data_IF_248892599347
#
_entry.id   IF_248892599347
#
_cell.length_a   1.000
_cell.length_b   1.000
_cell.length_c   1.000
_cell.angle_alpha   90.00
_cell.angle_beta   90.00
_cell.angle_gamma   90.00
#
_symmetry.space_group_name_H-M   'P 1'
#
loop_
_entity.id
_entity.type
_entity.pdbx_description
1 polymer ?
#
# COMPACT_ATOMS: atom_id res chain seq x y z
N UNK A 1 -31.97 1.17 20.38
CA UNK A 1 -31.03 -0.43 20.82
C UNK A 1 -31.87 -1.33 21.90
N UNK A 2 -32.10 -2.41 21.53
CA UNK A 2 -33.12 -3.69 22.98
C UNK A 2 -32.25 -3.30 24.19
N UNK A 3 -33.56 -3.42 25.06
CA UNK A 3 -33.10 -3.08 26.44
C UNK A 3 -32.28 -4.14 26.91
N UNK A 4 -31.18 -3.69 28.07
CA UNK A 4 -30.27 -4.80 28.30
C UNK A 4 -30.68 -5.80 28.95
N UNK A 5 -31.74 -5.56 29.70
CA UNK A 5 -33.07 -6.79 29.69
C UNK A 5 -33.61 -7.88 29.08
N UNK A 6 -33.72 -7.28 27.54
CA UNK A 6 -34.05 -8.04 26.61
C UNK A 6 -32.66 -9.00 26.54
N UNK A 7 -31.68 -8.26 26.20
CA UNK A 7 -30.40 -8.90 25.62
C UNK A 7 -30.26 -10.14 26.74
N UNK A 8 -30.38 -9.93 28.42
CA UNK A 8 -30.15 -11.14 29.33
C UNK A 8 -30.41 -12.10 29.00
N UNK A 9 -32.41 -11.48 28.52
CA UNK A 9 -33.12 -12.89 28.65
C UNK A 9 -33.06 -13.92 27.37
N UNK A 10 -32.38 -13.07 26.25
CA UNK A 10 -31.87 -14.35 25.49
C UNK A 10 -30.90 -14.82 25.35
N UNK A 11 -29.60 -14.62 26.31
CA UNK A 11 -28.17 -14.93 26.71
C UNK A 11 -28.58 -16.43 27.69
N UNK A 12 -29.72 -15.92 28.75
CA UNK A 12 -29.83 -17.19 29.77
C UNK A 12 -30.80 -18.35 29.20
N UNK A 13 -31.12 -17.96 28.29
CA UNK A 13 -31.54 -19.26 26.55
C UNK A 13 -30.76 -20.00 26.20
N UNK A 14 -29.41 -19.60 25.94
CA UNK A 14 -28.21 -20.40 25.56
C UNK A 14 -27.33 -21.27 25.90
N UNK A 15 -27.53 -22.83 25.95
CA UNK A 15 -26.60 -23.73 26.83
C UNK A 15 -24.87 -23.23 26.98
N UNK A 16 -24.54 -22.36 27.63
CA UNK A 16 -23.19 -21.76 27.61
C UNK A 16 -22.63 -22.53 29.03
N UNK A 17 -21.25 -22.52 29.46
CA UNK A 17 -20.76 -22.28 30.24
C UNK A 17 -21.29 -21.29 31.27
N UNK A 18 -21.19 -21.90 32.53
CA UNK A 18 -21.82 -20.80 33.51
C UNK A 18 -20.81 -19.56 33.77
N UNK A 19 -19.71 -19.58 33.25
CA UNK A 19 -18.53 -18.82 33.34
C UNK A 19 -18.84 -17.60 31.99
N UNK A 20 -19.11 -18.14 31.23
CA UNK A 20 -18.98 -17.55 30.20
C UNK A 20 -20.53 -16.62 30.31
N UNK A 21 -21.76 -17.14 30.91
CA UNK A 21 -22.81 -16.59 31.12
C UNK A 21 -22.50 -15.27 32.32
N UNK A 22 -21.65 -15.77 33.43
CA UNK A 22 -21.48 -14.68 34.07
C UNK A 22 -20.50 -13.07 33.91
N UNK A 23 -19.80 -13.82 32.49
CA UNK A 23 -18.94 -12.93 32.08
C UNK A 23 -20.03 -11.64 31.08
N UNK A 24 -21.03 -12.73 30.22
CA UNK A 24 -22.19 -11.94 29.24
C UNK A 24 -22.73 -11.00 30.21
N UNK A 25 -22.95 -11.29 31.44
CA UNK A 25 -24.25 -10.83 32.42
C UNK A 25 -23.16 -9.30 32.44
N UNK A 26 -22.57 -9.30 33.28
CA UNK A 26 -21.28 -8.70 33.31
C UNK A 26 -20.54 -7.71 32.48
N UNK A 27 -20.64 -7.49 30.99
CA UNK A 27 -20.52 -7.32 29.81
C UNK A 27 -21.95 -6.32 29.68
N UNK A 28 -22.98 -6.95 29.97
CA UNK A 28 -24.25 -6.69 29.54
C UNK A 28 -24.75 -5.44 30.71
N UNK A 29 -23.99 -5.41 31.82
CA UNK A 29 -24.19 -4.17 32.84
C UNK A 29 -23.39 -2.77 32.71
N UNK A 30 -22.46 -3.67 31.98
CA UNK A 30 -21.37 -2.23 31.90
C UNK A 30 -21.10 -1.88 30.20
N UNK A 31 -22.06 -2.10 29.42
CA UNK A 31 -22.45 -1.32 28.07
C UNK A 31 -22.06 -0.07 27.89
N UNK A 32 -22.63 0.50 28.87
CA UNK A 32 -22.86 1.54 29.20
C UNK A 32 -21.44 2.68 28.87
N UNK A 33 -20.15 2.42 29.73
CA UNK A 33 -19.29 2.49 29.86
C UNK A 33 -18.09 2.60 28.19
N UNK A 34 -18.68 1.40 27.56
CA UNK A 34 -17.97 1.25 25.87
C UNK A 34 -18.70 2.22 25.13
N UNK A 35 -19.79 2.71 25.11
CA UNK A 35 -20.63 3.48 24.42
C UNK A 35 -20.06 4.85 24.74
N UNK A 36 -20.02 5.52 26.41
CA UNK A 36 -19.72 6.51 26.50
C UNK A 36 -17.84 6.85 26.12
N UNK A 37 -17.19 5.88 26.79
CA UNK A 37 -15.61 5.69 26.15
C UNK A 37 -15.67 6.45 24.45
N UNK A 38 -16.76 5.77 23.77
CA UNK A 38 -16.36 5.54 22.34
C UNK A 38 -16.61 7.06 21.73
N UNK A 39 -18.05 7.21 22.41
CA UNK A 39 -18.97 9.05 22.41
C UNK A 39 -17.40 10.21 22.27
N UNK A 40 -17.23 9.82 23.55
CA UNK A 40 -15.81 10.78 24.06
C UNK A 40 -15.02 11.05 22.78
N UNK A 41 -14.29 9.95 22.16
CA UNK A 41 -13.42 9.83 21.27
C UNK A 41 -13.66 10.36 19.90
N UNK A 42 -15.10 9.57 19.29
CA UNK A 42 -15.77 10.68 18.30
C UNK A 42 -15.83 11.84 18.33
N UNK A 43 -16.24 11.96 19.12
CA UNK A 43 -15.93 13.85 19.56
C UNK A 43 -15.19 14.19 18.93
N UNK A 44 -13.87 14.18 19.08
CA UNK A 44 -12.94 14.70 18.73
C UNK A 44 -12.22 14.18 17.30
N UNK A 45 -12.70 13.48 16.81
CA UNK A 45 -12.47 13.10 15.02
C UNK A 45 -13.94 12.18 14.63
N UNK A 46 -14.71 13.63 14.12
CA UNK A 46 -16.02 12.88 13.18
C UNK A 46 -15.43 11.76 12.28
N UNK A 47 -16.27 10.88 12.34
CA UNK A 47 -16.14 9.68 11.80
C UNK A 47 -16.25 8.51 12.37
N UNK A 48 -16.56 7.21 12.04
CA UNK A 48 -16.43 5.83 12.23
C UNK A 48 -16.84 5.83 13.77
N UNK A 49 -18.56 6.62 14.06
CA UNK A 49 -18.58 6.46 15.68
C UNK A 49 -18.74 5.03 16.04
N UNK A 50 -20.01 3.92 14.92
CA UNK A 50 -20.49 2.59 14.93
C UNK A 50 -18.92 2.15 15.36
N UNK A 51 -17.94 2.09 14.28
CA UNK A 51 -16.45 1.33 14.61
C UNK A 51 -16.32 1.58 16.23
N UNK A 52 -15.90 2.79 16.68
CA UNK A 52 -15.46 2.87 17.87
C UNK A 52 -16.43 2.34 19.00
N UNK A 53 -17.78 2.44 18.91
CA UNK A 53 -18.51 1.96 19.82
C UNK A 53 -18.30 0.40 19.61
N UNK A 54 -18.34 -0.56 18.68
CA UNK A 54 -17.76 -1.87 18.69
C UNK A 54 -16.59 -2.10 19.32
N UNK A 55 -15.36 -1.76 19.01
CA UNK A 55 -14.04 -1.53 19.33
C UNK A 55 -14.14 -0.88 20.66
N UNK A 56 -15.36 -0.37 21.29
CA UNK A 56 -14.94 -0.19 22.71
C UNK A 56 -15.78 -1.35 23.47
N UNK A 57 -16.64 -2.29 22.75
CA UNK A 57 -17.49 -3.19 23.29
C UNK A 57 -16.73 -4.23 23.26
N UNK A 58 -15.33 -4.90 22.53
CA UNK A 58 -14.80 -5.73 21.97
C UNK A 58 -13.21 -5.18 23.63
N UNK A 59 -13.26 -4.05 23.84
CA UNK A 59 -12.14 -3.69 24.68
C UNK A 59 -12.90 -4.20 26.50
N UNK A 60 -14.37 -3.66 26.50
CA UNK A 60 -15.00 -3.85 27.51
C UNK A 60 -15.09 -5.89 27.96
N UNK A 61 -15.44 -6.35 26.77
CA UNK A 61 -15.52 -7.97 26.67
C UNK A 61 -14.15 -8.40 27.73
N UNK A 62 -13.08 -7.72 26.72
CA UNK A 62 -11.66 -8.11 26.62
C UNK A 62 -11.10 -7.78 28.21
N UNK A 63 -11.47 -6.26 28.93
CA UNK A 63 -11.17 -6.23 30.19
C UNK A 63 -11.84 -7.06 31.27
N UNK A 64 -13.40 -7.19 30.82
CA UNK A 64 -14.30 -7.78 32.19
C UNK A 64 -13.67 -9.37 32.13
N UNK A 65 -13.41 -10.26 31.27
CA UNK A 65 -12.83 -11.63 30.98
C UNK A 65 -11.29 -11.29 31.48
N UNK A 66 -11.03 -10.53 31.98
CA UNK A 66 -9.30 -10.43 32.58
C UNK A 66 -9.28 -9.79 34.09
N UNK A 67 -10.13 -9.39 34.28
CA UNK A 67 -10.72 -8.65 35.86
C UNK A 67 -10.17 -9.26 36.98
N UNK A 68 -9.76 -8.60 37.99
CA UNK A 68 -9.67 -9.82 39.08
C UNK A 68 -9.87 -9.15 40.13
N UNK A 69 -10.95 -9.22 41.03
CA UNK A 69 -11.56 -8.71 42.24
C UNK A 69 -10.18 -8.46 43.18
N UNK A 70 -9.55 -9.29 43.40
CA UNK A 70 -8.77 -9.33 44.59
C UNK A 70 -7.72 -8.19 44.41
N UNK A 71 -7.75 -7.51 43.50
CA UNK A 71 -6.91 -6.43 43.31
C UNK A 71 -7.24 -4.88 44.34
N UNK A 72 -8.53 -4.80 44.37
CA UNK A 72 -9.41 -3.70 45.34
C UNK A 72 -10.18 -2.87 44.39
N UNK A 73 -9.64 -3.13 43.51
CA UNK A 73 -10.15 -2.19 42.02
C UNK A 73 -11.60 -2.20 41.57
N UNK A 74 -12.09 -0.86 41.49
CA UNK A 74 -13.69 -0.89 40.84
C UNK A 74 -13.14 -1.83 39.66
N UNK A 75 -14.56 -2.68 38.94
CA UNK A 75 -14.76 -3.13 37.61
C UNK A 75 -14.37 -1.46 36.31
N UNK A 76 -15.36 -0.85 37.17
CA UNK A 76 -15.83 0.06 36.25
C UNK A 76 -14.83 1.16 35.78
N UNK A 77 -13.85 1.52 36.75
CA UNK A 77 -12.37 2.22 36.87
C UNK A 77 -11.30 1.22 35.81
N UNK A 78 -11.29 -0.10 36.13
CA UNK A 78 -10.13 -0.91 35.22
C UNK A 78 -10.89 -0.87 33.49
N UNK A 79 -12.12 -1.53 33.81
CA UNK A 79 -12.17 -1.79 32.13
C UNK A 79 -12.30 -0.61 31.26
N UNK A 80 -12.89 1.00 31.93
CA UNK A 80 -12.73 1.87 31.35
C UNK A 80 -11.49 2.50 30.73
N UNK A 81 -10.43 1.65 30.83
CA UNK A 81 -8.85 1.87 30.16
C UNK A 81 -8.89 1.28 29.98
N UNK A 82 -8.95 -0.27 29.90
CA UNK A 82 -9.29 -1.16 28.73
C UNK A 82 -9.63 -0.70 27.51
N UNK A 83 -11.16 -0.13 27.35
CA UNK A 83 -11.61 0.16 26.74
C UNK A 83 -11.01 1.29 25.81
N UNK A 84 -10.53 2.17 26.90
CA UNK A 84 -10.04 3.83 25.81
C UNK A 84 -8.96 2.76 25.26
N UNK A 85 -8.06 2.21 25.89
CA UNK A 85 -6.87 1.39 25.34
C UNK A 85 -7.01 0.79 23.84
N UNK A 86 -8.08 -0.36 23.82
CA UNK A 86 -8.37 -0.69 22.80
C UNK A 86 -9.39 0.47 21.47
N UNK A 87 -9.54 1.66 21.77
CA UNK A 87 -10.27 2.64 20.48
C UNK A 87 -9.05 3.52 20.47
N UNK A 88 -7.95 3.60 21.02
CA UNK A 88 -6.75 4.01 20.42
C UNK A 88 -5.78 3.37 20.04
N UNK A 89 -5.85 2.21 19.80
CA UNK A 89 -5.03 1.18 18.91
C UNK A 89 -5.93 1.07 17.87
N UNK A 90 -7.45 0.77 17.89
CA UNK A 90 -8.44 0.52 16.92
C UNK A 90 -7.79 2.04 15.87
N UNK A 91 -7.90 3.17 16.49
CA UNK A 91 -7.03 4.43 16.09
C UNK A 91 -6.33 4.45 15.00
N UNK A 92 -5.10 3.69 15.73
CA UNK A 92 -3.90 4.17 15.63
C UNK A 92 -3.52 3.51 14.36
N UNK A 93 -3.68 2.08 14.53
CA UNK A 93 -3.50 1.20 13.33
C UNK A 93 -4.62 0.93 11.70
N UNK A 94 -5.87 1.63 11.89
CA UNK A 94 -7.16 1.98 11.08
C UNK A 94 -7.07 3.44 9.94
N UNK A 95 -6.75 4.53 11.07
CA UNK A 95 -6.96 6.06 10.70
C UNK A 95 -6.64 6.22 9.28
N UNK A 96 -5.66 5.61 8.71
CA UNK A 96 -5.07 6.37 7.40
C UNK A 96 -5.29 4.73 6.57
N UNK A 97 -5.57 5.31 5.00
CA UNK A 97 -6.34 4.29 3.86
C UNK A 97 -4.92 3.07 3.92
N UNK A 98 -3.89 3.52 3.85
CA UNK A 98 -2.44 3.13 3.84
C UNK A 98 -2.14 2.85 5.27
N UNK A 99 -1.71 1.29 5.36
CA UNK A 99 -0.89 0.88 6.50
C UNK A 99 0.11 1.39 7.03
N UNK A 100 0.51 2.42 7.73
CA UNK A 100 1.82 2.89 7.93
C UNK A 100 2.40 2.44 9.57
N UNK A 101 3.36 1.51 9.45
CA UNK A 101 4.08 1.00 10.38
C UNK A 101 4.34 2.06 11.47
N UNK A 102 3.88 2.11 12.93
CA UNK A 102 3.86 2.73 14.26
C UNK A 102 4.54 3.41 14.56
N UNK A 103 6.40 2.93 14.68
CA UNK A 103 7.13 3.31 14.66
C UNK A 103 7.81 4.54 14.03
N UNK A 104 7.61 4.83 13.05
CA UNK A 104 7.49 5.80 11.70
C UNK A 104 6.20 6.60 11.82
N UNK A 105 4.93 6.69 12.57
CA UNK A 105 4.27 7.80 12.78
C UNK A 105 4.90 8.68 13.92
N UNK A 106 5.33 7.80 14.63
CA UNK A 106 5.55 8.20 16.40
C UNK A 106 7.06 8.57 16.44
N UNK A 107 8.17 8.47 15.45
CA UNK A 107 9.08 9.31 14.87
C UNK A 107 8.67 10.72 14.73
N UNK A 108 8.05 10.55 13.18
CA UNK A 108 7.40 11.82 12.93
C UNK A 108 7.34 12.90 13.81
N UNK A 109 5.85 12.29 14.60
CA UNK A 109 5.27 12.70 16.03
C UNK A 109 5.91 13.29 17.12
N UNK A 110 7.28 12.89 17.19
CA UNK A 110 8.33 13.25 18.09
C UNK A 110 9.13 14.22 17.47
N UNK A 111 9.39 14.44 16.30
CA UNK A 111 10.27 15.44 15.54
C UNK A 111 9.45 16.44 15.58
N UNK A 112 8.14 16.69 15.55
CA UNK A 112 7.08 17.60 14.96
C UNK A 112 6.81 18.09 16.45
N UNK A 113 6.98 17.47 17.63
CA UNK A 113 6.43 17.88 18.34
C UNK A 113 8.05 18.97 19.11
N UNK A 114 9.24 17.85 18.66
CA UNK A 114 10.80 18.85 19.19
C UNK A 114 10.59 19.92 18.35
N UNK A 115 10.24 20.36 17.21
CA UNK A 115 10.07 21.64 16.74
C UNK A 115 9.18 22.53 17.29
N UNK A 116 7.51 22.11 17.55
CA UNK A 116 7.05 22.82 18.51
C UNK A 116 7.64 23.57 19.27
N UNK A 117 8.48 22.50 20.35
CA UNK A 117 8.88 23.17 21.54
C UNK A 117 9.90 24.25 21.45
N UNK A 118 10.79 24.27 20.20
CA UNK A 118 12.18 24.94 20.05
C UNK A 118 11.06 26.35 19.38
N UNK A 119 9.79 26.14 18.75
CA UNK A 119 9.51 27.58 18.47
C UNK A 119 8.91 28.30 19.81
N UNK A 120 8.02 27.47 20.29
CA UNK A 120 7.93 27.79 21.75
C UNK A 120 8.88 28.69 22.50
N UNK A 121 10.43 27.98 22.38
CA UNK A 121 11.04 28.98 23.08
C UNK A 121 12.04 30.05 22.20
N UNK A 122 11.36 30.21 21.53
CA UNK A 122 11.79 31.28 20.48
C UNK A 122 13.25 31.03 19.63
N UNK A 123 13.89 29.99 19.72
CA UNK A 123 14.44 29.08 19.11
C UNK A 123 14.81 28.43 17.27
N UNK A 124 15.43 28.99 16.54
CA UNK A 124 15.62 28.53 15.12
C UNK A 124 15.16 27.02 15.01
N UNK A 125 13.95 26.98 13.91
CA UNK A 125 13.47 25.42 13.94
C UNK A 125 15.27 24.50 13.28
N UNK A 126 15.18 23.28 13.56
CA UNK A 126 15.94 22.14 12.83
C UNK A 126 16.07 22.02 11.49
N UNK A 127 16.58 22.08 10.66
CA UNK A 127 16.69 21.39 9.74
C UNK A 127 16.47 19.87 9.96
N UNK A 128 16.46 19.03 8.64
CA UNK A 128 16.31 17.68 8.77
C UNK A 128 17.24 16.45 9.57
N UNK A 129 18.73 17.18 9.07
CA UNK A 129 19.96 16.29 9.90
C UNK A 129 20.03 16.82 11.43
N UNK A 130 19.60 18.35 11.78
CA UNK A 130 19.58 18.41 12.59
C UNK A 130 18.35 17.35 13.86
N UNK A 131 17.25 17.60 13.24
CA UNK A 131 16.29 16.66 13.68
C UNK A 131 16.17 15.14 13.98
N UNK A 132 17.28 14.52 13.04
CA UNK A 132 17.87 13.18 12.66
C UNK A 132 18.36 13.07 14.14
N UNK A 133 19.64 14.06 14.01
CA UNK A 133 20.65 14.02 15.19
C UNK A 133 20.04 13.87 16.65
N UNK A 134 19.13 15.14 17.30
CA UNK A 134 18.19 15.33 18.25
C UNK A 134 17.73 13.53 18.47
N UNK A 135 16.58 13.49 17.75
CA UNK A 135 16.20 12.21 17.38
C UNK A 135 16.90 10.88 18.03
N UNK A 136 18.04 11.24 17.63
CA UNK A 136 18.99 9.57 17.58
C UNK A 136 18.96 8.98 16.65
N UNK A 137 18.87 9.29 15.35
CA UNK A 137 18.03 8.68 14.28
C UNK A 137 18.65 8.71 12.72
N UNK A 138 19.42 7.91 12.61
CA UNK A 138 19.81 7.84 11.05
C UNK A 138 18.80 9.00 10.00
N UNK A 139 19.42 10.05 9.54
CA UNK A 139 18.89 10.85 8.27
C UNK A 139 17.76 9.97 7.47
N UNK A 140 18.38 9.22 6.83
CA UNK A 140 17.29 8.47 5.68
C UNK A 140 16.18 8.00 6.96
N UNK A 141 16.54 7.18 7.93
CA UNK A 141 15.00 6.92 8.65
C UNK A 141 14.58 8.07 9.39
N UNK A 142 14.50 9.52 9.49
CA UNK A 142 13.82 10.53 9.48
C UNK A 142 13.24 11.23 8.13
N UNK A 143 13.85 10.29 7.05
CA UNK A 143 13.20 10.91 5.98
C UNK A 143 12.25 9.33 5.43
N UNK A 144 12.27 8.36 5.89
CA UNK A 144 11.30 7.78 6.07
C UNK A 144 9.98 7.96 6.77
N UNK A 145 10.15 8.65 7.79
CA UNK A 145 9.11 9.05 8.78
C UNK A 145 8.19 10.03 8.06
N UNK A 146 9.01 11.12 6.89
CA UNK A 146 8.49 12.11 6.74
C UNK A 146 7.37 11.65 5.29
N UNK A 147 8.19 10.97 4.59
CA UNK A 147 7.68 10.02 3.45
C UNK A 147 6.35 9.53 3.76
N UNK A 148 6.54 8.45 4.52
CA UNK A 148 5.11 7.64 5.51
C UNK A 148 4.44 8.43 6.24
N UNK A 149 4.48 10.08 6.62
CA UNK A 149 3.32 10.65 6.51
C UNK A 149 2.45 10.98 5.48
N UNK A 150 3.25 11.86 5.06
CA UNK A 150 3.15 12.35 3.60
C UNK A 150 1.98 11.65 3.11
N UNK A 151 2.48 10.31 2.94
CA UNK A 151 1.68 9.26 2.33
C UNK A 151 0.56 8.26 3.05
N UNK A 152 0.63 9.31 4.37
CA UNK A 152 -1.15 8.91 5.18
C UNK A 152 -1.80 9.94 4.68
N UNK A 153 -2.07 10.47 4.41
CA UNK A 153 -2.74 11.54 3.64
C UNK A 153 -3.10 11.52 2.13
N UNK A 154 -4.28 10.70 2.30
CA UNK A 154 -4.46 10.56 0.50
C UNK A 154 -5.69 11.11 0.22
N UNK A 155 -5.84 11.79 -0.93
CA UNK A 155 -6.63 12.53 -1.52
C UNK A 155 -7.79 11.98 -2.43
N UNK A 156 -8.32 12.19 -2.70
CA UNK A 156 -9.85 11.46 -3.51
C UNK A 156 -9.78 12.13 -4.83
N UNK A 157 -9.87 11.34 -5.75
CA UNK A 157 -9.40 11.44 -7.14
C UNK A 157 -10.97 12.05 -7.59
N UNK A 158 -11.72 12.02 -6.89
CA UNK A 158 -13.17 12.58 -7.22
C UNK A 158 -12.99 13.91 -6.96
N UNK A 159 -12.27 14.21 -5.95
CA UNK A 159 -12.03 15.94 -5.88
C UNK A 159 -12.15 16.93 -6.68
N UNK A 160 -12.77 17.71 -7.39
CA UNK A 160 -12.77 18.90 -8.31
C UNK A 160 -11.97 19.44 -8.02
N UNK A 161 -10.89 20.07 -8.14
CA UNK A 161 -9.61 20.74 -8.16
C UNK A 161 -9.97 22.04 -8.23
N UNK A 162 -9.45 22.90 -7.39
CA UNK A 162 -9.89 24.41 -6.89
C UNK A 162 -9.41 25.32 -7.85
N UNK A 163 -9.56 25.11 -8.94
CA UNK A 163 -9.02 25.60 -10.16
C UNK A 163 -10.39 26.56 -11.01
N UNK A 164 -10.54 27.78 -10.12
CA UNK A 164 -11.45 28.64 -11.17
C UNK A 164 -11.13 28.80 -12.57
N UNK A 165 -11.71 28.74 -13.45
CA UNK A 165 -11.84 28.53 -14.84
C UNK A 165 -10.34 27.87 -15.63
N UNK A 166 -11.71 26.98 -16.14
CA UNK A 166 -11.20 26.72 -18.05
C UNK A 166 -12.71 26.64 -18.26
N UNK A 167 -13.38 27.70 -19.11
CA UNK A 167 -14.19 27.83 -20.62
C UNK A 167 -13.77 26.56 -21.39
N UNK A 168 -14.48 25.52 -21.39
CA UNK A 168 -14.75 24.42 -22.55
C UNK A 168 -13.48 23.46 -22.29
N UNK A 169 -14.59 22.59 -20.75
CA UNK A 169 -14.38 21.36 -21.30
C UNK A 169 -14.61 20.65 -19.91
N UNK A 170 -15.28 19.60 -19.11
CA UNK A 170 -16.01 19.54 -17.87
C UNK A 170 -14.85 18.20 -17.13
N UNK A 171 -13.55 18.82 -17.21
CA UNK A 171 -12.65 18.31 -16.28
C UNK A 171 -13.20 18.82 -14.91
N UNK A 172 -14.02 17.13 -14.26
CA UNK A 172 -14.92 17.94 -13.08
C UNK A 172 -14.02 16.92 -11.73
N UNK A 173 -13.06 16.19 -12.09
CA UNK A 173 -12.13 15.64 -11.24
C UNK A 173 -10.86 15.50 -10.93
N UNK A 174 -10.07 15.42 -10.59
CA UNK A 174 -8.59 15.03 -10.30
C UNK A 174 -8.34 13.68 -11.32
N UNK A 175 -9.14 12.98 -11.33
CA UNK A 175 -8.95 11.74 -12.19
C UNK A 175 -8.70 12.10 -13.32
N UNK A 176 -9.28 12.82 -13.98
CA UNK A 176 -9.25 13.37 -15.19
C UNK A 176 -8.26 14.31 -15.87
N UNK A 177 -7.15 14.99 -15.07
CA UNK A 177 -6.02 15.17 -14.85
C UNK A 177 -4.57 14.26 -14.78
N UNK A 178 -5.16 12.84 -14.75
CA UNK A 178 -3.89 11.98 -14.43
C UNK A 178 -3.94 11.24 -15.49
N UNK A 179 -2.60 11.15 -16.53
CA UNK A 179 -2.79 10.95 -17.56
C UNK A 179 -2.32 9.50 -17.48
N UNK A 180 -2.36 8.38 -18.10
CA UNK A 180 -2.14 6.71 -18.16
C UNK A 180 -0.73 7.03 -18.92
N UNK A 181 0.06 6.84 -17.88
CA UNK A 181 1.41 6.61 -18.43
C UNK A 181 2.43 4.95 -19.13
N UNK A 182 0.63 4.26 -18.42
CA UNK A 182 0.78 2.81 -19.06
C UNK A 182 0.10 2.42 -20.25
N UNK A 183 -0.88 3.72 -20.75
CA UNK A 183 -1.39 3.56 -22.21
C UNK A 183 0.18 3.34 -23.15
N UNK A 184 -0.14 2.50 -23.82
CA UNK A 184 0.66 2.07 -24.61
C UNK A 184 0.33 3.18 -25.76
N UNK A 185 1.01 3.78 -26.62
CA UNK A 185 0.08 4.82 -27.48
C UNK A 185 -0.28 4.13 -28.30
N UNK A 186 -2.10 4.27 -28.51
CA UNK A 186 -3.07 4.06 -29.20
C UNK A 186 -2.95 3.73 -30.61
N UNK A 187 -1.65 4.56 -31.15
CA UNK A 187 -0.84 4.14 -32.56
C UNK A 187 0.48 3.79 -32.62
N UNK A 188 0.89 2.39 -32.30
CA UNK A 188 1.76 1.94 -33.32
C UNK A 188 1.35 2.33 -34.40
N UNK A 189 1.97 3.58 -35.15
CA UNK A 189 1.27 4.13 -36.16
C UNK A 189 1.26 2.93 -37.62
N UNK A 190 0.01 3.04 -38.03
CA UNK A 190 -0.25 1.77 -39.06
C UNK A 190 0.68 1.50 -39.63
N UNK A 191 1.19 2.54 -40.31
CA UNK A 191 2.85 2.63 -40.93
C UNK A 191 3.98 2.07 -40.42
N UNK A 192 3.85 2.50 -39.04
CA UNK A 192 5.18 1.66 -38.44
C UNK A 192 5.04 0.17 -38.09
N UNK A 193 3.54 -0.35 -38.70
CA UNK A 193 3.38 -1.69 -38.77
C UNK A 193 3.60 -2.61 -40.02
N UNK A 194 3.30 -1.81 -41.05
CA UNK A 194 3.06 -2.00 -42.39
C UNK A 194 4.75 -1.86 -42.58
N UNK A 195 5.44 -1.18 -42.38
CA UNK A 195 7.33 -0.98 -42.13
C UNK A 195 7.45 -2.37 -41.92
N UNK A 196 6.94 -2.55 -40.46
CA UNK A 196 8.06 -3.99 -40.02
C UNK A 196 7.32 -5.42 -40.36
N UNK A 197 6.07 -5.35 -40.84
CA UNK A 197 5.41 -6.58 -42.38
C UNK A 197 6.64 -6.94 -43.29
N UNK A 198 6.72 -5.54 -43.73
CA UNK A 198 7.62 -5.42 -45.13
C UNK A 198 9.82 -5.97 -44.75
N UNK A 199 9.88 -4.86 -43.42
CA UNK A 199 10.89 -5.37 -43.29
C UNK A 199 11.22 -7.19 -42.83
N UNK A 200 10.55 -7.59 -42.03
CA UNK A 200 10.02 -8.81 -41.93
C UNK A 200 9.88 -10.04 -42.96
N UNK A 201 9.41 -9.23 -44.41
CA UNK A 201 9.61 -10.08 -45.06
C UNK A 201 10.99 -10.20 -46.02
N UNK A 202 12.02 -9.42 -45.47
CA UNK A 202 13.19 -8.91 -46.06
C UNK A 202 14.46 -10.04 -45.29
N UNK A 203 14.07 -10.59 -44.01
CA UNK A 203 14.61 -11.69 -43.48
C UNK A 203 14.88 -13.24 -43.83
N UNK A 204 15.37 -13.86 -43.95
CA UNK A 204 15.48 -15.57 -44.09
C UNK A 204 14.17 -16.11 -43.45
N UNK A 205 13.54 -16.73 -44.13
CA UNK A 205 12.53 -17.57 -44.10
C UNK A 205 12.62 -18.22 -42.28
N UNK A 206 13.92 -18.82 -42.30
CA UNK A 206 14.08 -19.44 -41.03
C UNK A 206 14.34 -18.65 -39.65
N UNK A 207 15.39 -17.35 -40.08
CA UNK A 207 15.29 -16.40 -38.91
C UNK A 207 14.03 -15.46 -38.60
N UNK A 208 13.16 -15.24 -39.63
CA UNK A 208 11.88 -14.59 -39.21
C UNK A 208 10.76 -15.70 -38.06
N UNK A 209 10.69 -16.49 -38.83
CA UNK A 209 9.93 -17.83 -37.63
C UNK A 209 10.88 -18.09 -36.06
N UNK A 210 12.03 -18.28 -36.21
CA UNK A 210 13.12 -17.92 -34.77
C UNK A 210 12.49 -16.83 -34.02
N UNK A 211 12.64 -15.44 -34.74
CA UNK A 211 12.03 -14.35 -34.35
C UNK A 211 10.69 -14.13 -33.53
N UNK A 212 9.82 -14.74 -34.16
CA UNK A 212 8.23 -14.13 -33.93
C UNK A 212 8.23 -15.44 -32.49
N UNK A 213 9.12 -16.18 -33.00
CA UNK A 213 8.61 -17.84 -31.97
C UNK A 213 9.46 -17.21 -30.48
N UNK A 214 10.64 -16.04 -30.74
CA UNK A 214 10.80 -15.90 -29.83
C UNK A 214 10.38 -14.85 -28.86
N UNK A 215 9.65 -13.87 -29.58
CA UNK A 215 8.85 -12.48 -28.85
C UNK A 215 7.42 -12.49 -28.89
N UNK A 216 6.91 -13.13 -30.09
CA UNK A 216 5.32 -12.92 -30.13
C UNK A 216 4.92 -14.47 -29.03
N UNK A 217 5.36 -15.62 -29.73
CA UNK A 217 5.24 -16.88 -28.98
C UNK A 217 5.89 -17.23 -27.47
N UNK A 218 6.60 -16.00 -27.72
CA UNK A 218 7.25 -16.03 -26.35
C UNK A 218 7.91 -17.56 -25.34
N UNK A 219 8.58 -17.88 -26.33
CA UNK A 219 8.83 -19.75 -26.23
C UNK A 219 10.61 -19.07 -25.85
N UNK A 220 10.78 -19.54 -24.91
CA UNK A 220 12.60 -19.59 -24.15
C UNK A 220 13.68 -20.17 -25.24
N UNK A 221 14.29 -19.88 -25.61
CA UNK A 221 15.47 -20.24 -26.30
C UNK A 221 15.90 -21.73 -26.16
N UNK A 222 15.80 -22.19 -24.66
CA UNK A 222 16.50 -23.46 -24.88
C UNK A 222 15.39 -24.47 -25.49
N UNK A 223 14.06 -24.37 -25.45
CA UNK A 223 12.80 -25.25 -26.03
C UNK A 223 12.93 -25.28 -27.71
N UNK A 224 13.01 -23.98 -28.08
CA UNK A 224 13.32 -23.27 -29.23
C UNK A 224 13.82 -24.16 -30.30
N UNK A 225 15.19 -24.36 -29.39
CA UNK A 225 16.38 -25.04 -29.88
C UNK A 225 15.70 -26.98 -30.01
N UNK A 226 15.06 -26.85 -29.15
CA UNK A 226 14.93 -28.15 -28.91
C UNK A 226 13.66 -28.87 -30.29
N UNK A 227 12.88 -28.02 -30.26
CA UNK A 227 12.07 -27.85 -31.16
C UNK A 227 12.30 -27.91 -32.65
N UNK A 228 13.28 -26.83 -32.93
CA UNK A 228 13.83 -26.82 -34.32
C UNK A 228 15.28 -27.89 -34.61
N UNK A 229 15.19 -28.86 -33.69
CA UNK A 229 16.73 -29.44 -33.37
C UNK A 229 18.09 -28.74 -34.04
N UNK A 230 17.92 -27.56 -33.57
CA UNK A 230 19.32 -26.26 -33.61
C UNK A 230 20.26 -26.53 -32.37
N UNK A 231 21.08 -25.91 -32.35
CA UNK A 231 21.93 -25.48 -31.53
C UNK A 231 21.76 -24.43 -30.79
N UNK A 232 21.48 -23.66 -29.56
CA UNK A 232 21.13 -23.01 -29.05
C UNK A 232 22.12 -21.98 -29.56
N UNK A 233 23.43 -21.66 -28.87
CA UNK A 233 24.19 -20.74 -30.15
C UNK A 233 23.47 -20.17 -31.34
N UNK A 234 23.64 -21.40 -32.08
CA UNK A 234 23.27 -20.76 -33.69
C UNK A 234 22.43 -19.60 -33.52
N UNK A 235 21.39 -20.45 -32.79
CA UNK A 235 19.86 -19.71 -32.82
C UNK A 235 20.28 -18.36 -31.92
N UNK A 236 20.82 -18.06 -30.82
CA UNK A 236 20.91 -16.89 -30.21
C UNK A 236 21.43 -15.71 -31.43
N UNK A 237 22.64 -16.57 -31.98
CA UNK A 237 23.08 -15.87 -33.46
C UNK A 237 22.23 -15.18 -34.02
N UNK A 238 21.67 -16.05 -34.96
CA UNK A 238 20.72 -15.70 -35.81
C UNK A 238 19.77 -14.78 -35.51
N UNK A 239 19.05 -15.14 -34.11
CA UNK A 239 18.26 -13.66 -33.34
C UNK A 239 18.63 -12.78 -34.16
N UNK A 240 19.61 -12.93 -33.18
CA UNK A 240 20.78 -11.23 -32.80
C UNK A 240 21.29 -10.55 -34.34
N UNK A 241 21.46 -11.52 -35.16
CA UNK A 241 22.03 -11.09 -36.43
C UNK A 241 20.61 -10.95 -37.21
N UNK A 242 19.50 -11.06 -37.29
CA UNK A 242 18.00 -10.64 -37.46
C UNK A 242 17.75 -9.24 -36.85
N UNK A 243 17.70 -9.47 -35.54
CA UNK A 243 18.05 -8.16 -34.96
C UNK A 243 18.30 -6.85 -35.33
N UNK A 244 19.78 -7.07 -35.70
CA UNK A 244 20.72 -6.26 -36.50
C UNK A 244 20.12 -5.69 -37.58
N UNK A 245 20.01 -6.55 -38.49
CA UNK A 245 19.23 -5.86 -39.63
C UNK A 245 18.28 -5.09 -39.92
N UNK A 246 16.55 -5.73 -38.92
CA UNK A 246 15.85 -5.05 -38.94
C UNK A 246 16.35 -3.42 -38.00
N UNK A 247 17.30 -3.42 -36.96
CA UNK A 247 17.52 -2.03 -36.21
C UNK A 247 18.52 -1.19 -37.62
N UNK A 248 19.37 -2.10 -38.77
CA UNK A 248 19.72 -0.91 -39.73
C UNK A 248 18.52 -0.16 -40.71
N UNK A 249 18.09 -1.75 -41.20
CA UNK A 249 16.65 -0.98 -42.12
C UNK A 249 15.78 -0.13 -41.59
N UNK A 250 15.83 0.34 -40.25
CA UNK A 250 14.98 0.97 -39.34
C UNK A 250 15.66 2.46 -39.29
N UNK A 251 16.78 2.38 -39.65
CA UNK A 251 17.84 3.18 -39.23
C UNK A 251 17.76 4.26 -40.80
N UNK A 252 18.12 3.29 -41.67
CA UNK A 252 17.44 3.60 -43.35
C UNK A 252 15.93 4.32 -43.89
N UNK A 253 15.03 3.51 -43.16
CA UNK A 253 14.04 3.72 -43.66
C UNK A 253 13.34 4.93 -43.20
N UNK A 254 13.30 5.21 -42.21
CA UNK A 254 12.95 6.31 -41.30
C UNK A 254 13.64 7.72 -41.14
N UNK A 255 13.55 8.76 -41.76
CA UNK A 255 13.72 10.61 -40.78
C UNK A 255 13.39 10.30 -39.13
N UNK A 256 13.89 9.96 -39.06
CA UNK A 256 14.06 9.88 -36.89
C UNK A 256 12.42 9.48 -36.54
N UNK A 257 12.55 7.74 -35.89
CA UNK A 257 11.32 7.63 -35.23
C UNK A 257 12.30 8.72 -33.74
N UNK A 258 11.12 9.58 -33.16
CA UNK A 258 11.57 10.51 -32.18
C UNK A 258 11.52 9.36 -30.79
N UNK A 259 12.94 8.99 -30.76
CA UNK A 259 13.82 8.20 -29.84
C UNK A 259 14.38 8.98 -29.38
N UNK A 260 13.89 10.42 -28.28
CA UNK A 260 14.69 11.13 -27.19
C UNK A 260 13.06 11.22 -26.73
N UNK A 261 13.14 10.97 -25.51
CA UNK A 261 13.39 11.17 -24.37
C UNK A 261 13.60 10.07 -23.53
N UNK A 262 14.89 10.16 -22.55
CA UNK A 262 14.70 9.45 -21.86
C UNK A 262 14.01 8.30 -20.72
N UNK A 263 14.20 7.21 -20.87
CA UNK A 263 13.18 6.49 -19.86
C UNK A 263 13.97 6.58 -18.43
N UNK A 264 13.57 7.10 -17.66
CA UNK A 264 14.34 7.47 -15.89
C UNK A 264 14.12 5.63 -15.98
N UNK A 265 15.62 5.20 -15.85
CA UNK A 265 15.67 3.87 -15.18
C UNK A 265 15.34 3.86 -14.00
N UNK A 266 14.25 2.75 -14.30
CA UNK A 266 13.01 2.22 -12.65
C UNK A 266 14.15 1.24 -12.51
N UNK A 267 13.87 1.13 -10.91
CA UNK A 267 14.77 0.47 -9.90
C UNK A 267 15.23 -0.95 -10.67
N UNK A 268 15.88 -1.28 -10.93
CA UNK A 268 16.12 -2.63 -11.37
C UNK A 268 15.59 -4.08 -10.55
N UNK A 269 14.83 -4.69 -10.92
CA UNK A 269 13.95 -5.36 -10.30
C UNK A 269 15.22 -6.44 -9.78
N UNK A 270 15.35 -6.70 -8.50
CA UNK A 270 16.17 -7.36 -7.98
C UNK A 270 15.84 -8.40 -8.43
N UNK A 271 16.57 -9.53 -9.43
CA UNK A 271 16.32 -10.89 -9.09
C UNK A 271 16.24 -11.93 -7.83
N UNK A 272 15.09 -12.59 -7.58
CA UNK A 272 15.01 -13.00 -6.33
C UNK A 272 15.94 -14.26 -6.46
N UNK A 273 16.71 -12.79 -4.96
CA UNK A 273 18.02 -13.99 -4.51
C UNK A 273 17.45 -15.59 -3.91
N UNK A 274 17.70 -16.43 -4.59
CA UNK A 274 17.79 -17.97 -4.36
C UNK A 274 18.53 -17.75 -2.55
N UNK A 275 17.09 -18.24 -1.95
CA UNK A 275 17.98 -18.55 -0.29
C UNK A 275 18.46 -19.72 -0.78
N UNK A 276 19.87 -19.92 0.11
CA UNK A 276 20.32 -21.00 0.55
C UNK A 276 19.72 -22.42 1.00
N UNK A 277 20.03 -23.50 0.58
CA UNK A 277 19.21 -24.54 0.89
C UNK A 277 19.69 -24.68 2.61
N UNK A 278 19.38 -24.97 3.79
CA UNK A 278 19.65 -25.07 4.96
C UNK A 278 19.53 -26.94 4.68
N UNK A 279 21.09 -27.27 4.42
CA UNK A 279 21.01 -28.60 5.00
C UNK A 279 20.61 -28.87 6.35
N UNK A 280 19.78 -29.99 6.51
CA UNK A 280 19.61 -30.02 7.63
C UNK A 280 20.97 -31.52 8.32
N UNK A 281 21.32 -30.76 9.15
CA UNK A 281 21.81 -32.58 9.54
C UNK A 281 21.64 -32.95 10.53
N UNK A 282 21.57 -33.71 10.69
CA UNK A 282 21.21 -35.41 12.23
C UNK A 282 21.69 -34.25 13.50
#
# INVERSE_FOLDING_TARGET
MPSNQCLRRREQRRSLPKLILERNDAVLEHLGLAHHAAIYQAARYPGEQDDLVQEGRLGLINGIANFDPQRGLRISTYVLARVHGQILHFRRDRQHTLRIPWRLKDLHRRGMRLQAQRLQQRLEPLDEPGLAASLRVSPQRWREALIAHAFGHVESLDVAPSIQAVEGGLRSSLLDLIEDSSSVPSSLDETTLRWLQDALQTLEPQQRSWLLARYVDNIPIKDLALREKVHPGLLRKSIRAALSMLRQAAKSSTAQPLVNQQVPKGPRSASPRRRPKRFATR
#
